data_IF_739472044034
#
_entry.id   IF_739472044034
#
_cell.length_a   1.000
_cell.length_b   1.000
_cell.length_c   1.000
_cell.angle_alpha   90.00
_cell.angle_beta   90.00
_cell.angle_gamma   90.00
#
_symmetry.space_group_name_H-M   'P 1'
#
loop_
_entity.id
_entity.type
_entity.pdbx_description
1 polymer ?
#
# COMPACT_ATOMS: atom_id res chain seq x y z
N UNK A 1 3.94 14.60 -12.66
CA UNK A 1 4.74 13.80 -11.36
C UNK A 1 3.59 13.32 -10.45
N UNK A 2 3.02 14.63 -9.84
CA UNK A 2 1.48 14.24 -9.06
C UNK A 2 0.63 13.44 -9.54
N UNK A 3 -0.04 13.54 -10.63
CA UNK A 3 -0.95 12.44 -11.12
C UNK A 3 -0.36 11.45 -11.53
N UNK A 4 0.41 10.99 -11.38
CA UNK A 4 0.90 9.64 -11.43
C UNK A 4 0.85 9.10 -10.03
N UNK A 5 1.28 9.83 -8.99
CA UNK A 5 1.40 9.18 -7.90
C UNK A 5 -0.50 9.58 -7.02
N UNK A 6 -1.10 9.90 -8.09
CA UNK A 6 -2.73 10.18 -7.29
C UNK A 6 -3.01 9.09 -7.40
N UNK A 7 -2.97 8.77 -8.96
CA UNK A 7 -4.01 7.74 -9.39
C UNK A 7 -2.81 6.42 -8.76
N UNK A 8 -2.04 5.97 -8.57
CA UNK A 8 -0.79 5.13 -7.83
C UNK A 8 -1.63 5.16 -6.60
N UNK A 9 -1.75 6.18 -5.47
CA UNK A 9 -2.56 6.35 -4.14
C UNK A 9 -4.19 6.09 -4.27
N UNK A 10 -4.77 6.17 -5.09
CA UNK A 10 -6.11 5.55 -5.64
C UNK A 10 -6.01 4.34 -5.45
N UNK A 11 -5.29 3.96 -5.93
CA UNK A 11 -5.56 2.25 -6.73
C UNK A 11 -4.89 1.50 -5.13
N UNK A 12 -3.61 1.69 -4.22
CA UNK A 12 -3.48 1.32 -3.29
C UNK A 12 -4.46 1.72 -2.22
N UNK A 13 -5.20 2.53 -2.37
CA UNK A 13 -5.72 3.03 -0.94
C UNK A 13 -6.99 2.12 -0.57
N UNK A 14 -7.69 2.11 -2.27
CA UNK A 14 -8.67 1.17 -2.94
C UNK A 14 -8.62 -0.29 -2.71
N UNK A 15 -7.64 -0.96 -2.42
CA UNK A 15 -7.38 -2.71 -2.20
C UNK A 15 -6.91 -2.19 -0.75
N UNK A 16 -6.48 -1.70 -0.01
CA UNK A 16 -6.33 -1.69 1.43
C UNK A 16 -7.17 -0.64 2.61
N UNK A 17 -8.32 -0.45 1.81
CA UNK A 17 -9.52 -0.21 2.83
C UNK A 17 -10.72 -1.57 2.49
N UNK A 18 -10.69 -2.08 1.75
CA UNK A 18 -11.31 -3.10 1.24
C UNK A 18 -10.91 -4.61 1.99
N UNK A 19 -9.71 -4.68 2.55
CA UNK A 19 -9.01 -5.82 2.98
C UNK A 19 -7.75 -5.92 3.77
N UNK A 20 -7.77 -6.97 4.69
CA UNK A 20 -6.56 -6.65 5.55
C UNK A 20 -5.34 -6.96 4.54
N UNK A 21 -4.11 -6.53 5.24
CA UNK A 21 -2.91 -6.56 4.78
C UNK A 21 -2.27 -8.34 4.92
N UNK A 22 -2.16 -8.97 3.37
CA UNK A 22 -1.96 -10.01 3.28
C UNK A 22 -0.91 -10.26 1.67
N UNK A 23 -0.67 -11.62 1.87
CA UNK A 23 0.46 -11.71 0.94
C UNK A 23 0.23 -11.45 -0.62
N UNK A 24 -1.38 -10.97 -1.07
CA UNK A 24 -1.74 -11.05 -2.00
C UNK A 24 -1.93 -9.36 -2.72
N UNK A 25 -2.09 -8.74 -1.10
CA UNK A 25 -2.31 -7.11 -1.20
C UNK A 25 -1.59 -6.53 -2.75
N UNK A 26 -0.20 -6.74 -2.95
CA UNK A 26 0.32 -6.25 -3.72
C UNK A 26 0.14 -6.56 -5.34
N UNK A 27 0.16 -7.71 -5.49
CA UNK A 27 -0.50 -8.50 -6.68
C UNK A 27 -2.07 -7.67 -6.86
N UNK A 28 -2.67 -7.20 -5.97
CA UNK A 28 -4.40 -6.84 -5.88
C UNK A 28 -3.98 -5.18 -6.21
N UNK A 29 -3.12 -4.98 -6.13
CA UNK A 29 -3.11 -3.35 -6.72
C UNK A 29 -2.34 -3.58 -7.92
N UNK A 30 -1.52 -4.00 -8.61
CA UNK A 30 -0.90 -4.35 -9.44
C UNK A 30 -1.68 -4.46 -10.35
N UNK A 31 -2.86 -5.54 -10.07
CA UNK A 31 -4.50 -6.03 -11.11
C UNK A 31 -5.23 -5.01 -11.42
N UNK A 32 -5.24 -4.22 -10.14
CA UNK A 32 -6.07 -2.95 -10.83
C UNK A 32 -5.45 -1.59 -11.29
N UNK A 33 -4.28 -1.77 -11.23
CA UNK A 33 -3.26 -1.06 -12.00
C UNK A 33 -3.29 -1.11 -13.30
N UNK A 34 -3.17 -2.51 -13.66
CA UNK A 34 -3.18 -2.95 -15.33
C UNK A 34 -4.92 -2.64 -15.82
N UNK A 35 -5.78 -2.53 -14.86
CA UNK A 35 -7.36 -1.83 -15.75
C UNK A 35 -7.10 -0.21 -16.43
N UNK A 36 -6.31 0.45 -15.46
CA UNK A 36 -6.60 1.88 -15.27
C UNK A 36 -5.34 2.54 -16.36
N UNK A 37 -5.86 3.77 -17.01
CA UNK A 37 -4.67 4.75 -17.72
C UNK A 37 -3.56 4.97 -16.68
N UNK A 38 -2.37 4.73 -16.93
CA UNK A 38 -1.17 5.37 -15.79
C UNK A 38 -0.45 6.55 -16.84
N UNK A 39 -0.50 7.76 -16.23
CA UNK A 39 0.22 8.72 -16.60
C UNK A 39 1.51 8.12 -16.95
N UNK A 40 1.69 8.96 -18.20
CA UNK A 40 3.27 8.37 -18.55
C UNK A 40 4.00 9.72 -18.24
N UNK A 41 5.51 9.58 -17.64
CA UNK A 41 6.17 10.68 -17.32
C UNK A 41 7.53 10.80 -17.74
N UNK A 42 8.39 11.78 -18.65
CA UNK A 42 9.18 11.70 -18.99
C UNK A 42 8.95 12.64 -20.78
N UNK A 43 10.32 12.25 -21.01
CA UNK A 43 10.57 12.38 -22.49
C UNK A 43 10.38 11.35 -23.14
N UNK A 44 10.00 11.50 -24.62
CA UNK A 44 9.61 10.19 -25.11
C UNK A 44 10.82 9.14 -25.20
N UNK A 45 12.20 9.30 -25.04
CA UNK A 45 13.21 8.65 -24.93
C UNK A 45 13.17 7.77 -23.75
N UNK A 46 12.39 8.24 -22.66
CA UNK A 46 13.00 7.89 -21.00
C UNK A 46 12.10 7.49 -20.46
N UNK A 47 10.62 7.76 -21.68
CA UNK A 47 9.17 8.14 -20.61
C UNK A 47 8.55 6.17 -20.36
N UNK A 48 9.47 5.66 -20.68
CA UNK A 48 8.89 4.52 -20.15
C UNK A 48 9.49 4.15 -19.08
N UNK A 49 11.25 4.25 -19.25
CA UNK A 49 12.01 3.68 -18.23
C UNK A 49 11.29 4.55 -16.88
N UNK A 50 11.51 5.60 -17.06
CA UNK A 50 11.19 6.45 -15.83
C UNK A 50 9.98 6.17 -15.09
N UNK A 51 8.49 5.99 -15.85
CA UNK A 51 7.40 5.42 -15.09
C UNK A 51 7.36 4.54 -14.79
N UNK A 52 8.37 3.47 -15.54
CA UNK A 52 8.07 2.39 -14.63
C UNK A 52 8.88 2.18 -13.34
N UNK A 53 10.01 2.89 -13.33
CA UNK A 53 10.84 3.14 -12.32
C UNK A 53 10.22 3.55 -10.88
N UNK A 54 9.40 4.76 -11.38
CA UNK A 54 8.55 5.29 -10.38
C UNK A 54 7.45 4.77 -9.77
N UNK A 55 6.42 3.78 -10.68
CA UNK A 55 5.75 2.94 -10.10
C UNK A 55 6.09 2.19 -9.03
N UNK A 56 7.46 1.03 -10.01
CA UNK A 56 7.76 0.30 -8.61
C UNK A 56 8.37 0.91 -7.55
N UNK A 57 9.12 1.77 -7.32
CA UNK A 57 9.76 2.58 -6.10
C UNK A 57 8.34 2.67 -5.31
N UNK A 58 7.47 3.38 -5.86
CA UNK A 58 6.05 4.24 -4.90
C UNK A 58 5.60 2.47 -4.29
N UNK A 59 5.09 1.99 -5.14
CA UNK A 59 4.42 0.45 -4.99
C UNK A 59 5.23 -0.19 -3.93
N UNK A 60 6.44 -0.44 -3.90
CA UNK A 60 7.49 -0.93 -2.52
C UNK A 60 7.29 -0.15 -1.30
N UNK A 61 7.46 1.26 -1.55
CA UNK A 61 7.26 2.20 -0.25
C UNK A 61 5.98 1.79 0.43
N UNK A 62 5.34 2.28 -0.39
CA UNK A 62 3.97 2.07 0.08
C UNK A 62 3.06 0.69 1.10
N UNK A 63 3.48 -0.17 0.23
CA UNK A 63 3.92 -1.42 1.06
C UNK A 63 4.46 -1.38 2.29
N UNK A 64 5.50 -1.26 2.04
CA UNK A 64 6.23 -0.93 3.46
C UNK A 64 5.50 -0.01 4.62
N UNK A 65 5.26 0.89 4.02
CA UNK A 65 4.65 1.92 5.58
C UNK A 65 3.02 1.52 5.49
N UNK A 66 2.61 0.65 4.58
CA UNK A 66 1.23 0.14 5.35
C UNK A 66 1.49 -0.86 5.83
N UNK A 67 2.30 -1.74 5.80
CA UNK A 67 2.34 -2.83 6.46
C UNK A 67 3.03 -2.27 7.82
N UNK A 68 4.25 -1.59 7.97
CA UNK A 68 4.41 -1.13 9.11
C UNK A 68 3.24 -0.87 10.14
N UNK A 69 2.57 0.20 9.51
CA UNK A 69 1.65 0.66 9.86
C UNK A 69 0.77 -0.38 10.85
N UNK A 70 0.23 -1.49 9.62
CA UNK A 70 -0.85 -2.66 9.96
C UNK A 70 -0.13 -3.53 11.62
N UNK A 71 1.37 -3.60 11.60
CA UNK A 71 1.86 -4.33 12.39
C UNK A 71 1.61 -3.66 13.96
N UNK A 72 2.03 -2.08 13.59
CA UNK A 72 1.94 -1.29 14.47
C UNK A 72 0.61 -0.88 15.50
N UNK A 73 -0.37 -1.15 14.64
CA UNK A 73 -2.05 -1.44 15.42
C UNK A 73 -2.18 -2.71 16.02
N UNK A 74 -1.82 -3.49 15.07
CA UNK A 74 -2.06 -4.94 15.78
C UNK A 74 -1.20 -5.37 16.87
N UNK A 75 0.06 -4.44 17.07
CA UNK A 75 0.88 -5.17 18.27
C UNK A 75 -0.22 -4.00 19.40
N UNK A 76 -0.47 -2.66 19.35
CA UNK A 76 -1.13 -1.72 20.13
C UNK A 76 -2.34 -2.85 20.89
N UNK A 77 -3.18 -3.01 19.79
CA UNK A 77 -4.48 -3.96 20.24
C UNK A 77 -3.93 -5.48 20.79
N UNK A 78 -3.42 -6.36 20.53
CA UNK A 78 -2.86 -7.46 21.51
C UNK A 78 -2.04 -7.28 22.93
N UNK A 79 -1.37 -5.69 22.98
CA UNK A 79 -1.37 -5.46 24.45
C UNK A 79 -2.69 -4.56 25.39
N UNK A 80 -3.58 -4.47 24.25
CA UNK A 80 -4.39 -4.19 25.34
C UNK A 80 -5.59 -4.99 25.71
N UNK A 81 -5.48 -5.84 24.74
CA UNK A 81 -6.11 -7.33 24.51
C UNK A 81 -5.47 -8.01 26.15
N UNK A 82 -4.52 -7.84 26.49
CA UNK A 82 -3.51 -9.32 26.93
C UNK A 82 -3.95 -7.91 28.68
N UNK A 83 -3.72 -6.54 28.81
CA UNK A 83 -4.08 -5.91 29.61
C UNK A 83 -5.21 -6.32 30.34
N UNK A 84 -6.55 -6.29 29.20
CA UNK A 84 -8.00 -6.80 29.62
C UNK A 84 -8.15 -7.83 30.31
N UNK A 85 -7.32 -9.26 29.70
CA UNK A 85 -7.32 -10.01 30.24
C UNK A 85 -6.48 -10.61 31.58
N UNK A 86 -5.70 -9.78 31.66
CA UNK A 86 -5.24 -9.86 33.15
C UNK A 86 -5.77 -9.31 34.38
N UNK A 87 -6.52 -8.08 33.45
CA UNK A 87 -7.46 -7.86 34.55
C UNK A 87 -8.76 -8.04 34.50
N UNK A 88 -9.48 -9.16 33.89
CA UNK A 88 -11.12 -9.60 34.14
C UNK A 88 -10.68 -11.30 34.96
N UNK A 89 -9.51 -11.45 35.56
CA UNK A 89 -8.94 -12.75 35.96
C UNK A 89 -8.42 -12.16 37.75
N UNK A 90 -8.92 -11.16 38.02
CA UNK A 90 -8.95 -10.19 39.69
C UNK A 90 -10.25 -10.38 39.74
#
# INVERSE_FOLDING_TARGET
MFRLCSVLEDAVTKVLSSENINNNTLFEVVDLLEEIEIPKIGCKADEHVLTVSIVKFYLIMRMHFACTRFNEINKKNRKKTKILREQSKL
#
